data_IF_557313221472
#
_entry.id   IF_557313221472
#
_cell.length_a   1.000
_cell.length_b   1.000
_cell.length_c   1.000
_cell.angle_alpha   90.00
_cell.angle_beta   90.00
_cell.angle_gamma   90.00
#
_symmetry.space_group_name_H-M   'P 1'
#
loop_
_entity.id
_entity.type
_entity.pdbx_description
1 polymer ?
#
# COMPACT_ATOMS: atom_id res chain seq x y z
N UNK A 1 8.50 -12.56 26.60
CA UNK A 1 7.01 -13.49 26.35
C UNK A 1 6.56 -12.60 24.83
N UNK A 2 7.31 -12.88 23.57
CA UNK A 2 6.93 -12.50 22.37
C UNK A 2 6.68 -10.95 21.95
N UNK A 3 7.37 -11.35 20.75
CA UNK A 3 7.32 -10.17 19.79
C UNK A 3 6.11 -10.14 18.91
N UNK A 4 4.79 -10.22 19.43
CA UNK A 4 3.71 -10.26 18.59
C UNK A 4 3.09 -9.33 17.38
N UNK A 5 3.30 -8.23 18.03
CA UNK A 5 3.03 -7.31 16.83
C UNK A 5 3.50 -7.28 15.46
N UNK A 6 4.70 -7.13 15.13
CA UNK A 6 5.36 -6.97 13.57
C UNK A 6 5.16 -8.14 12.53
N UNK A 7 5.23 -9.40 13.49
CA UNK A 7 4.75 -10.62 12.96
C UNK A 7 2.99 -10.35 12.13
N UNK A 8 2.27 -10.01 12.59
CA UNK A 8 1.07 -9.95 12.11
C UNK A 8 0.66 -8.94 11.53
N UNK A 9 1.48 -7.85 11.45
CA UNK A 9 1.49 -6.68 10.26
C UNK A 9 2.06 -7.67 8.78
N UNK A 10 3.32 -7.75 8.97
CA UNK A 10 3.83 -9.08 8.22
C UNK A 10 3.08 -9.74 7.27
N UNK A 11 1.82 -10.68 7.93
CA UNK A 11 1.50 -11.73 7.46
C UNK A 11 -0.10 -10.73 6.23
N UNK A 12 -0.17 -9.77 7.60
CA UNK A 12 -1.24 -9.25 6.61
C UNK A 12 -1.25 -8.41 5.03
N UNK A 13 0.28 -8.06 5.16
CA UNK A 13 0.85 -7.33 3.46
C UNK A 13 1.37 -8.90 2.75
N UNK A 14 1.38 -10.07 3.17
CA UNK A 14 1.77 -11.00 2.12
C UNK A 14 0.55 -11.14 1.57
N UNK A 15 -0.79 -11.10 1.93
CA UNK A 15 -1.74 -11.18 1.49
C UNK A 15 -2.50 -9.90 0.95
N UNK A 16 -2.59 -8.92 1.24
CA UNK A 16 -3.15 -7.94 0.57
C UNK A 16 -2.83 -7.40 -0.83
N UNK A 17 -1.21 -7.52 -1.08
CA UNK A 17 -0.63 -6.96 -2.21
C UNK A 17 -0.82 -8.01 -3.58
N UNK A 18 -0.99 -9.36 -3.60
CA UNK A 18 -1.66 -10.97 -4.08
C UNK A 18 -2.96 -10.31 -4.37
N UNK A 19 -3.74 -10.31 -3.20
CA UNK A 19 -5.33 -10.22 -3.43
C UNK A 19 -5.57 -9.05 -4.40
N UNK A 20 -5.49 -7.68 -4.11
CA UNK A 20 -4.86 -6.07 -5.05
C UNK A 20 -4.73 -6.64 -6.60
N UNK A 21 -3.46 -7.14 -6.66
CA UNK A 21 -3.35 -7.66 -7.67
C UNK A 21 -4.26 -8.69 -8.87
N UNK A 22 -4.97 -9.80 -7.54
CA UNK A 22 -5.66 -9.88 -8.47
C UNK A 22 -7.25 -9.60 -9.05
N UNK A 23 -7.52 -8.63 -8.24
CA UNK A 23 -8.57 -7.71 -8.43
C UNK A 23 -8.38 -6.62 -9.49
N UNK A 24 -7.11 -6.19 -9.55
CA UNK A 24 -6.70 -5.61 -10.89
C UNK A 24 -6.86 -6.22 -12.06
N UNK A 25 -6.56 -7.80 -12.03
CA UNK A 25 -6.14 -8.08 -12.98
C UNK A 25 -7.63 -8.89 -13.51
N UNK A 26 -8.59 -9.08 -12.63
CA UNK A 26 -10.05 -9.78 -12.92
C UNK A 26 -10.65 -8.57 -13.52
N UNK A 27 -10.63 -7.19 -12.96
CA UNK A 27 -11.33 -6.43 -13.48
C UNK A 27 -11.03 -5.66 -14.83
N UNK A 28 -9.46 -5.67 -15.18
CA UNK A 28 -9.17 -5.46 -16.31
C UNK A 28 -9.45 -6.37 -17.26
N UNK A 29 -9.68 -7.86 -17.12
CA UNK A 29 -10.11 -8.92 -18.04
C UNK A 29 -11.82 -9.06 -18.13
N UNK A 30 -12.13 -8.56 -16.93
CA UNK A 30 -13.49 -8.15 -17.12
C UNK A 30 -14.57 -7.00 -18.33
N UNK A 31 -13.78 -5.98 -17.69
CA UNK A 31 -13.89 -4.62 -18.27
C UNK A 31 -13.51 -4.37 -19.78
N UNK A 32 -11.73 -4.21 -19.33
CA UNK A 32 -10.87 -4.56 -20.02
C UNK A 32 -10.07 -2.57 -19.83
N UNK A 33 -9.23 -2.54 -20.42
CA UNK A 33 -8.13 -1.27 -20.40
C UNK A 33 -9.03 -0.18 -20.32
N UNK A 34 -9.66 0.13 -21.58
CA UNK A 34 -9.93 1.49 -22.01
C UNK A 34 -11.45 2.12 -21.11
N UNK A 35 -11.89 0.66 -20.11
CA UNK A 35 -13.67 0.51 -19.55
C UNK A 35 -13.25 2.25 -18.39
N UNK A 36 -14.32 2.62 -18.18
CA UNK A 36 -14.26 3.66 -17.29
C UNK A 36 -14.39 2.83 -15.68
N UNK A 37 -14.66 1.46 -15.60
CA UNK A 37 -14.16 0.65 -14.90
C UNK A 37 -12.91 0.10 -14.27
N UNK A 38 -12.44 0.01 -15.27
CA UNK A 38 -11.05 0.08 -15.12
C UNK A 38 -9.94 0.85 -14.69
N UNK A 39 -10.07 2.03 -15.21
CA UNK A 39 -9.83 3.24 -14.58
C UNK A 39 -10.09 3.44 -13.60
N UNK A 40 -11.28 3.57 -12.81
CA UNK A 40 -11.87 4.26 -11.66
C UNK A 40 -10.79 3.18 -10.81
N UNK A 41 -10.85 1.73 -10.79
CA UNK A 41 -9.93 1.36 -10.10
C UNK A 41 -8.76 1.39 -9.47
N UNK A 42 -8.02 2.25 -10.95
CA UNK A 42 -6.49 2.38 -11.12
C UNK A 42 -6.11 3.77 -9.94
N UNK A 43 -7.68 4.99 -10.27
CA UNK A 43 -7.42 6.00 -9.43
C UNK A 43 -7.47 5.43 -8.03
N UNK A 44 -8.72 4.85 -7.57
CA UNK A 44 -8.94 4.54 -6.14
C UNK A 44 -7.75 3.98 -5.88
N UNK A 45 -6.75 3.11 -6.02
CA UNK A 45 -5.58 2.33 -5.79
C UNK A 45 -4.55 3.52 -5.71
N UNK A 46 -4.43 4.23 -6.66
CA UNK A 46 -3.22 6.00 -6.69
C UNK A 46 -3.99 6.20 -5.39
N UNK A 47 -5.50 6.97 -5.09
CA UNK A 47 -5.61 7.67 -4.23
C UNK A 47 -5.61 7.29 -2.64
N UNK A 48 -5.43 5.27 -2.13
CA UNK A 48 -5.29 4.87 -1.24
C UNK A 48 -4.28 4.48 -0.92
N UNK A 49 -2.50 5.14 -2.06
CA UNK A 49 -1.36 4.90 -2.03
C UNK A 49 -0.82 6.10 -1.50
N UNK A 50 -1.67 6.84 -1.79
CA UNK A 50 -1.28 8.98 -1.41
C UNK A 50 -1.74 8.94 0.20
N UNK A 51 -2.50 8.13 0.67
CA UNK A 51 -3.05 8.25 1.61
C UNK A 51 -2.64 7.22 2.91
N UNK A 52 -2.10 6.36 2.65
CA UNK A 52 -0.91 5.62 3.07
C UNK A 52 0.01 6.49 3.66
N UNK A 53 0.49 7.43 2.51
CA UNK A 53 1.97 8.22 2.74
C UNK A 53 1.58 9.12 3.57
N UNK A 54 0.59 9.78 3.43
CA UNK A 54 0.24 11.18 4.31
C UNK A 54 -0.26 10.04 5.88
N UNK A 55 -0.66 9.24 5.82
CA UNK A 55 -0.40 8.15 7.18
C UNK A 55 0.78 8.15 7.86
N UNK A 56 1.85 7.98 7.14
CA UNK A 56 2.88 7.84 7.23
C UNK A 56 3.77 9.21 7.69
N UNK A 57 3.41 10.26 7.30
CA UNK A 57 3.98 10.89 7.61
C UNK A 57 3.62 12.00 8.43
N UNK A 58 2.21 11.93 9.11
CA UNK A 58 1.45 12.08 10.07
C UNK A 58 1.81 11.70 11.46
N UNK A 59 1.95 9.66 11.36
CA UNK A 59 2.67 9.71 12.41
C UNK A 59 4.48 9.81 13.20
N UNK A 60 5.29 10.25 11.75
CA UNK A 60 5.93 10.67 12.70
C UNK A 60 6.53 12.05 12.95
N UNK A 61 5.32 12.86 12.27
CA UNK A 61 5.28 14.43 12.92
C UNK A 61 4.58 14.24 14.34
N UNK A 62 4.29 13.40 14.61
CA UNK A 62 3.96 13.09 16.57
C UNK A 62 4.49 12.40 16.88
N UNK A 63 4.96 11.51 16.41
CA UNK A 63 6.59 10.77 16.99
C UNK A 63 7.88 12.06 17.63
N UNK A 64 8.09 13.09 16.70
CA UNK A 64 8.87 14.50 16.81
C UNK A 64 9.09 14.78 18.35
N UNK A 65 7.72 15.06 18.72
CA UNK A 65 6.83 15.48 19.80
C UNK A 65 7.52 14.74 21.04
N UNK A 66 7.74 13.64 21.12
CA UNK A 66 7.62 12.54 21.87
C UNK A 66 9.29 12.08 22.31
N UNK A 67 10.23 11.92 21.24
CA UNK A 67 11.09 11.20 21.83
C UNK A 67 12.97 11.64 20.32
N UNK A 68 13.52 12.58 21.78
CA UNK A 68 14.75 12.03 21.87
C UNK A 68 15.35 10.67 22.49
N UNK A 69 16.33 10.36 21.58
CA UNK A 69 16.66 9.16 21.37
C UNK A 69 15.65 7.48 20.91
N UNK A 70 16.12 7.23 19.76
CA UNK A 70 15.87 6.03 19.28
C UNK A 70 15.23 5.90 17.75
N UNK A 71 15.91 5.73 16.76
CA UNK A 71 15.48 5.27 15.59
C UNK A 71 14.68 4.04 15.64
N UNK A 72 13.43 3.39 15.17
CA UNK A 72 12.81 2.28 14.82
C UNK A 72 11.96 2.47 13.66
N UNK A 73 12.46 1.51 12.84
CA UNK A 73 11.44 1.07 11.76
C UNK A 73 10.32 1.67 11.38
N UNK A 74 10.95 2.60 10.07
CA UNK A 74 9.36 3.15 9.40
C UNK A 74 9.72 1.75 7.96
N UNK A 75 10.41 1.10 7.78
CA UNK A 75 10.63 -0.44 6.48
C UNK A 75 9.49 -0.79 6.56
N UNK A 76 8.34 -1.12 7.55
CA UNK A 76 6.94 -2.17 7.05
C UNK A 76 5.74 -1.28 6.13
N UNK A 77 5.90 0.19 6.56
CA UNK A 77 4.72 1.15 5.59
C UNK A 77 5.25 1.60 4.10
N UNK A 78 6.80 1.41 4.07
CA UNK A 78 7.36 1.73 3.05
C UNK A 78 6.87 0.61 1.92
N UNK A 79 7.65 -0.34 1.94
CA UNK A 79 7.77 -1.21 1.22
C UNK A 79 6.58 -2.22 0.87
N UNK A 80 5.36 -1.64 1.62
CA UNK A 80 3.84 -1.59 0.99
C UNK A 80 3.42 -0.80 0.17
N UNK A 81 3.75 0.50 0.57
CA UNK A 81 3.79 1.51 -0.71
C UNK A 81 4.57 1.35 -2.09
N UNK A 82 5.70 0.91 -1.78
CA UNK A 82 6.59 0.44 -3.13
C UNK A 82 6.26 -0.73 -3.65
N UNK A 83 5.61 -1.54 -2.99
CA UNK A 83 4.53 -2.56 -3.47
C UNK A 83 3.34 -2.43 -4.31
N UNK A 84 2.06 -0.94 -3.85
CA UNK A 84 1.54 -0.80 -4.57
C UNK A 84 1.72 0.50 -5.66
N UNK A 85 2.47 1.11 -5.82
CA UNK A 85 3.29 1.80 -6.51
C UNK A 85 3.62 1.07 -8.14
N UNK A 86 4.11 -0.16 -8.06
CA UNK A 86 4.81 -0.97 -8.91
C UNK A 86 3.60 -1.81 -9.41
N UNK A 87 2.49 -2.07 -9.01
CA UNK A 87 0.99 -2.45 -9.28
C UNK A 87 0.37 -1.15 -10.00
N UNK A 88 -0.02 -0.33 -9.68
CA UNK A 88 -0.75 0.55 -10.24
C UNK A 88 0.38 0.98 -11.62
N UNK A 89 1.98 1.40 -11.36
CA UNK A 89 2.95 1.46 -12.83
C UNK A 89 2.41 0.01 -13.79
N UNK A 90 2.14 -1.34 -13.71
CA UNK A 90 2.03 -2.00 -14.22
C UNK A 90 0.21 -2.00 -14.72
N UNK A 91 -0.52 -1.80 -13.67
CA UNK A 91 -2.06 -1.75 -14.64
C UNK A 91 -1.97 -0.41 -15.16
N UNK A 92 -0.98 1.17 -15.31
CA UNK A 92 -1.44 1.89 -16.25
C UNK A 92 -0.80 1.27 -17.60
N UNK A 93 0.40 0.41 -17.67
CA UNK A 93 0.59 0.20 -18.88
C UNK A 93 0.23 -0.94 -19.73
N UNK A 94 -0.52 -1.56 -19.30
CA UNK A 94 -1.43 -2.23 -20.30
C UNK A 94 -2.55 -1.45 -21.41
#
# INVERSE_FOLDING_TARGET
>A
MAPRSKAVVASAKSKIIPQISANLSNTLSTFGPTSAQYSAVLEMLRESIRELELMGEVETKQEIVALNRGGGDDAPTADVIEALRELLEKGLRV
#
